data_IF_982091080027
#
_entry.id   IF_982091080027
#
_cell.length_a   1.000
_cell.length_b   1.000
_cell.length_c   1.000
_cell.angle_alpha   90.00
_cell.angle_beta   90.00
_cell.angle_gamma   90.00
#
_symmetry.space_group_name_H-M   'P 1'
#
loop_
_entity.id
_entity.type
_entity.pdbx_description
1 polymer ?
#
# COMPACT_ATOMS: atom_id res chain seq x y z
N UNK A 1 43.25 -16.33 9.84
CA UNK A 1 42.62 -16.83 8.59
C UNK A 1 41.31 -15.95 8.97
N UNK A 2 41.37 -15.05 8.14
CA UNK A 2 39.78 -14.03 7.92
C UNK A 2 38.48 -14.43 7.35
N UNK A 3 38.50 -15.26 6.48
CA UNK A 3 37.62 -15.48 5.31
C UNK A 3 36.69 -16.07 6.42
N UNK A 4 35.32 -14.90 6.09
CA UNK A 4 34.35 -15.05 6.40
C UNK A 4 33.24 -15.63 5.38
N UNK A 5 32.05 -16.29 5.67
CA UNK A 5 30.99 -16.78 4.59
C UNK A 5 29.94 -15.57 5.04
N UNK A 6 29.23 -15.10 5.01
CA UNK A 6 27.67 -14.60 4.78
C UNK A 6 26.68 -15.21 3.86
N UNK A 7 25.66 -15.64 4.52
CA UNK A 7 24.64 -15.75 4.27
C UNK A 7 23.15 -15.06 4.61
N UNK A 8 22.66 -14.61 3.58
CA UNK A 8 21.52 -13.61 3.42
C UNK A 8 20.47 -13.77 3.37
N UNK A 9 19.37 -13.96 4.19
CA UNK A 9 18.31 -14.44 3.55
C UNK A 9 17.16 -13.05 3.33
N UNK A 10 16.82 -13.63 1.89
CA UNK A 10 15.31 -12.33 1.64
C UNK A 10 14.30 -12.98 0.95
N UNK A 11 13.45 -12.45 1.36
CA UNK A 11 11.89 -12.68 1.43
C UNK A 11 11.68 -11.95 0.05
N UNK A 12 10.99 -12.25 -0.65
CA UNK A 12 9.95 -11.70 -2.05
C UNK A 12 8.82 -12.11 -1.77
N UNK A 13 7.67 -11.11 -2.56
CA UNK A 13 6.45 -11.12 -2.94
C UNK A 13 5.91 -12.29 -3.64
N UNK A 14 5.50 -13.10 -3.82
CA UNK A 14 4.48 -13.78 -4.45
C UNK A 14 4.52 -13.84 -6.11
N UNK A 15 3.72 -12.10 -6.03
CA UNK A 15 3.96 -11.73 -7.27
C UNK A 15 4.75 -11.36 -8.28
N UNK A 16 6.49 -11.71 -7.51
CA UNK A 16 7.40 -11.38 -8.20
C UNK A 16 7.93 -12.72 -9.22
N UNK A 17 8.67 -12.48 -10.52
CA UNK A 17 9.14 -13.41 -11.09
C UNK A 17 10.60 -13.44 -10.48
N UNK A 18 10.56 -14.90 -10.07
CA UNK A 18 11.71 -15.35 -8.94
C UNK A 18 12.84 -15.82 -9.87
N UNK A 19 13.04 -15.60 -11.30
CA UNK A 19 14.26 -15.52 -12.23
C UNK A 19 14.59 -14.47 -12.25
N UNK A 20 13.93 -13.23 -12.81
CA UNK A 20 14.39 -11.59 -12.51
C UNK A 20 14.74 -11.54 -10.60
N UNK A 21 14.50 -12.11 -9.90
CA UNK A 21 14.90 -11.89 -8.45
C UNK A 21 16.26 -12.43 -8.63
N UNK A 22 16.15 -13.51 -8.69
CA UNK A 22 17.65 -14.19 -8.65
C UNK A 22 19.06 -13.59 -9.56
N UNK A 23 18.75 -13.51 -10.82
CA UNK A 23 19.31 -12.42 -11.60
C UNK A 23 20.07 -10.86 -10.98
N UNK A 24 18.98 -10.73 -10.27
CA UNK A 24 19.24 -8.96 -9.80
C UNK A 24 20.17 -8.89 -8.34
N UNK A 25 19.71 -10.11 -7.72
CA UNK A 25 20.46 -10.67 -6.57
C UNK A 25 21.94 -10.73 -7.14
N UNK A 26 22.20 -11.48 -7.64
CA UNK A 26 23.33 -12.43 -8.20
C UNK A 26 24.33 -11.07 -8.92
N UNK A 27 23.52 -10.13 -8.92
CA UNK A 27 24.13 -8.93 -9.98
C UNK A 27 24.68 -7.91 -9.42
N UNK A 28 23.58 -7.59 -7.98
CA UNK A 28 24.26 -7.39 -6.65
C UNK A 28 25.46 -7.63 -6.25
N UNK A 29 25.52 -8.59 -5.73
CA UNK A 29 26.73 -9.15 -5.03
C UNK A 29 27.67 -8.92 -5.59
N UNK A 30 27.66 -9.53 -7.01
CA UNK A 30 28.89 -9.59 -7.91
C UNK A 30 29.65 -8.28 -8.33
N UNK A 31 28.27 -7.35 -7.69
CA UNK A 31 28.72 -5.74 -8.00
C UNK A 31 29.70 -5.20 -6.90
N UNK A 32 29.29 -5.95 -5.71
CA UNK A 32 29.57 -5.35 -4.45
C UNK A 32 31.70 -5.63 -3.94
N UNK A 33 32.35 -4.33 -4.50
CA UNK A 33 33.73 -4.52 -4.00
C UNK A 33 34.35 -5.49 -3.21
N UNK A 34 33.35 -5.54 -2.00
CA UNK A 34 34.43 -6.44 -0.56
C UNK A 34 33.80 -8.00 -0.76
N UNK A 35 33.63 -8.73 -1.77
CA UNK A 35 32.79 -9.92 -2.35
C UNK A 35 34.21 -10.59 -2.67
N UNK A 36 34.43 -11.49 -2.94
CA UNK A 36 35.24 -12.48 -3.07
C UNK A 36 35.02 -13.40 -4.31
N UNK A 37 35.22 -13.05 -5.44
CA UNK A 37 34.34 -13.94 -7.28
C UNK A 37 35.61 -15.17 -6.90
N UNK A 38 36.20 -15.65 -6.05
CA UNK A 38 36.68 -17.10 -5.68
C UNK A 38 37.07 -17.21 -4.52
N UNK A 39 35.62 -17.85 -4.01
CA UNK A 39 35.15 -18.41 -4.38
C UNK A 39 33.34 -17.63 -4.78
N UNK A 40 32.81 -18.32 -5.78
CA UNK A 40 31.58 -17.25 -6.52
C UNK A 40 30.69 -17.80 -5.50
N UNK A 41 29.87 -16.14 -5.43
CA UNK A 41 29.25 -16.14 -4.68
C UNK A 41 27.98 -16.62 -5.42
N UNK A 42 26.87 -17.17 -4.97
CA UNK A 42 25.71 -17.54 -5.13
C UNK A 42 24.31 -17.18 -4.47
N UNK A 43 23.52 -17.55 -5.66
CA UNK A 43 22.05 -17.25 -5.18
C UNK A 43 21.30 -18.40 -5.30
N UNK A 44 20.45 -18.88 -4.00
CA UNK A 44 19.66 -20.22 -4.23
C UNK A 44 18.32 -19.86 -3.14
N UNK A 45 16.87 -20.20 -4.02
CA UNK A 45 15.65 -20.06 -3.90
C UNK A 45 16.00 -21.75 -2.89
N UNK A 46 15.17 -21.08 -1.25
CA UNK A 46 15.30 -21.73 -0.37
C UNK A 46 13.63 -22.51 -0.05
N UNK A 47 12.94 -21.67 0.01
CA UNK A 47 11.66 -22.35 0.23
C UNK A 47 10.76 -21.53 -0.21
N UNK A 48 9.39 -21.87 -0.20
CA UNK A 48 7.66 -21.04 -0.23
C UNK A 48 7.23 -20.92 1.17
N UNK A 49 8.03 -19.79 1.52
CA UNK A 49 7.51 -19.17 2.89
C UNK A 49 5.85 -18.91 2.98
N UNK A 50 5.28 -18.92 4.12
CA UNK A 50 3.96 -18.89 4.46
C UNK A 50 3.23 -17.42 3.47
N UNK A 51 3.78 -16.22 3.38
CA UNK A 51 3.58 -14.80 2.73
C UNK A 51 4.95 -14.76 1.79
N UNK A 52 5.76 -15.63 1.51
CA UNK A 52 6.63 -14.95 1.10
C UNK A 52 7.32 -15.83 0.16
N UNK A 53 8.42 -15.71 -1.05
CA UNK A 53 9.34 -16.96 -1.83
C UNK A 53 10.69 -16.22 -0.91
N UNK A 54 11.21 -17.64 -0.80
CA UNK A 54 12.51 -16.98 0.57
C UNK A 54 13.40 -17.44 -0.79
N UNK A 55 14.93 -16.22 -0.56
CA UNK A 55 15.36 -16.35 -1.46
C UNK A 55 17.25 -16.77 0.01
N UNK A 56 18.25 -17.24 -0.23
CA UNK A 56 19.41 -17.10 0.17
C UNK A 56 20.71 -16.31 -0.37
N UNK A 57 20.69 -15.52 -0.22
CA UNK A 57 22.40 -15.00 -0.97
C UNK A 57 23.63 -15.67 -0.12
N UNK A 58 24.83 -16.00 -0.66
CA UNK A 58 25.95 -16.60 -0.05
C UNK A 58 26.91 -16.09 -1.04
N UNK A 59 27.82 -15.74 -0.02
CA UNK A 59 29.13 -14.90 -0.41
C UNK A 59 30.31 -15.10 0.65
N UNK A 60 31.17 -14.98 -0.07
CA UNK A 60 32.29 -15.00 1.08
C UNK A 60 33.13 -13.75 0.96
N UNK A 61 34.09 -13.02 1.87
CA UNK A 61 34.33 -12.16 2.04
C UNK A 61 36.01 -12.68 2.80
N UNK A 62 37.12 -11.52 2.09
CA UNK A 62 38.61 -12.00 2.69
C UNK A 62 38.45 -11.23 4.32
N UNK A 63 37.88 -10.33 4.72
CA UNK A 63 37.90 -10.08 6.16
C UNK A 63 36.50 -10.43 6.91
N UNK A 64 36.33 -11.02 7.77
CA UNK A 64 35.27 -11.05 8.71
C UNK A 64 34.97 -9.85 9.57
N UNK A 65 35.82 -8.75 9.75
CA UNK A 65 35.21 -7.55 10.42
C UNK A 65 34.78 -6.57 9.79
N UNK A 66 34.54 -7.13 8.28
CA UNK A 66 33.81 -5.73 7.54
C UNK A 66 32.27 -6.89 7.20
N UNK A 67 32.22 -7.94 7.65
CA UNK A 67 30.57 -8.41 7.29
C UNK A 67 29.81 -7.67 7.59
N UNK A 68 29.78 -6.92 8.97
CA UNK A 68 27.97 -6.10 9.11
C UNK A 68 28.39 -5.16 7.99
N UNK A 69 28.85 -4.79 8.10
CA UNK A 69 28.96 -3.65 6.82
C UNK A 69 28.51 -3.89 5.23
N UNK A 70 29.40 -4.82 4.87
CA UNK A 70 29.19 -5.51 3.74
C UNK A 70 27.56 -6.37 3.50
N UNK A 71 26.93 -7.06 4.97
CA UNK A 71 25.42 -7.24 4.64
C UNK A 71 24.46 -5.94 5.18
N UNK A 72 24.82 -4.73 5.56
CA UNK A 72 23.99 -3.63 5.39
C UNK A 72 23.60 -2.95 4.29
N UNK A 73 25.64 -3.00 3.35
CA UNK A 73 25.05 -2.42 2.51
C UNK A 73 24.34 -2.99 0.70
N UNK A 74 24.65 -4.52 1.19
CA UNK A 74 23.82 -5.47 0.40
C UNK A 74 22.34 -5.14 0.41
N UNK A 75 22.10 -5.53 1.66
CA UNK A 75 20.83 -4.86 1.83
C UNK A 75 20.11 -3.74 1.57
N UNK A 76 20.57 -2.78 1.87
CA UNK A 76 20.20 -1.22 1.02
C UNK A 76 20.58 -1.52 -0.19
N UNK A 77 21.13 -1.75 -0.81
CA UNK A 77 21.20 -2.12 -2.64
C UNK A 77 20.08 -3.05 -2.84
N UNK A 78 19.88 -3.99 -2.30
CA UNK A 78 18.87 -5.10 -2.47
C UNK A 78 17.21 -3.67 -2.64
N UNK A 79 17.01 -3.33 -1.36
CA UNK A 79 15.60 -2.29 -1.33
C UNK A 79 15.27 -0.97 -1.96
N UNK A 80 16.73 -0.55 -2.63
CA UNK A 80 16.77 -0.04 -3.69
C UNK A 80 16.29 -0.02 -5.14
N UNK A 81 16.90 -1.75 -5.32
CA UNK A 81 16.72 -2.21 -6.75
C UNK A 81 15.10 -2.68 -6.82
N UNK A 82 14.82 -3.49 -5.84
CA UNK A 82 13.17 -4.00 -5.72
C UNK A 82 12.02 -2.30 -5.85
N UNK A 83 12.80 -1.93 -5.23
CA UNK A 83 11.60 -0.32 -5.39
C UNK A 83 11.68 0.21 -6.97
N UNK A 84 12.84 0.19 -7.64
CA UNK A 84 13.07 0.28 -9.28
C UNK A 84 12.30 -0.41 -10.10
N UNK A 85 12.40 -1.95 -9.48
CA UNK A 85 12.06 -3.01 -10.13
C UNK A 85 10.54 -3.35 -9.93
N UNK A 86 10.17 -2.98 -8.88
CA UNK A 86 8.49 -2.68 -8.72
C UNK A 86 8.25 -4.09 -7.79
N UNK A 87 9.19 -4.44 -6.85
CA UNK A 87 9.18 -5.72 -6.22
C UNK A 87 8.89 -5.84 -5.13
N UNK A 88 7.94 -6.10 -4.71
CA UNK A 88 7.33 -5.81 -3.08
C UNK A 88 7.97 -6.90 -2.30
N UNK A 89 7.77 -6.53 -1.06
CA UNK A 89 8.54 -6.96 -0.04
C UNK A 89 7.85 -7.57 0.76
N UNK A 90 7.07 -8.62 0.95
CA UNK A 90 6.05 -9.04 1.91
C UNK A 90 6.06 -8.41 3.00
N UNK A 91 4.92 -8.17 3.87
CA UNK A 91 4.88 -7.88 5.34
C UNK A 91 3.86 -9.57 5.51
N UNK A 92 4.69 -9.79 7.32
CA UNK A 92 3.75 -10.70 7.77
C UNK A 92 2.45 -10.57 8.07
N UNK A 93 1.26 -11.35 7.31
CA UNK A 93 0.24 -10.98 7.87
C UNK A 93 0.13 -12.03 8.54
N UNK A 94 -0.99 -11.71 9.89
CA UNK A 94 -1.29 -12.68 11.03
C UNK A 94 -2.73 -12.22 11.05
N UNK A 95 -3.24 -13.79 10.02
CA UNK A 95 -4.86 -13.25 10.42
C UNK A 95 -5.62 -13.78 11.74
N UNK A 96 -6.27 -12.89 12.32
CA UNK A 96 -6.57 -13.04 13.39
C UNK A 96 -8.63 -13.38 13.07
N UNK A 97 -8.48 -14.64 13.20
CA UNK A 97 -9.90 -15.49 13.42
C UNK A 97 -10.39 -15.29 14.18
N UNK A 98 -11.53 -14.41 14.37
CA UNK A 98 -12.44 -13.39 16.01
C UNK A 98 -13.31 -15.05 16.07
N UNK A 99 -13.20 -15.82 17.11
CA UNK A 99 -13.85 -16.61 17.25
C UNK A 99 -14.90 -15.84 18.57
N UNK A 100 -16.39 -15.99 18.34
CA UNK A 100 -17.33 -15.61 19.43
C UNK A 100 -17.48 -13.65 19.72
N UNK A 101 -17.96 -13.36 19.15
CA UNK A 101 -18.73 -11.71 19.36
C UNK A 101 -19.61 -11.79 20.44
N UNK A 102 -19.16 -11.59 21.70
CA UNK A 102 -20.23 -11.25 23.04
C UNK A 102 -20.86 -9.68 22.38
N UNK A 103 -22.14 -9.91 21.93
CA UNK A 103 -22.72 -8.48 22.46
C UNK A 103 -22.79 -7.95 23.33
N UNK A 104 -21.51 -6.43 23.33
CA UNK A 104 -21.71 -6.06 25.05
C UNK A 104 -22.77 -4.71 24.55
N UNK A 105 -24.09 -5.10 25.68
CA UNK A 105 -25.13 -4.29 25.60
C UNK A 105 -24.91 -2.98 26.50
N UNK A 106 -24.84 -1.30 26.11
CA UNK A 106 -24.87 -0.81 26.81
C UNK A 106 -25.75 -0.18 27.32
N UNK A 107 -26.33 -0.43 28.21
CA UNK A 107 -27.77 0.16 29.10
C UNK A 107 -27.45 1.83 28.83
N UNK A 108 -28.16 2.30 28.46
CA UNK A 108 -28.14 3.87 28.09
C UNK A 108 -29.25 4.50 29.64
N UNK A 109 -28.32 4.45 30.93
CA UNK A 109 -29.75 5.41 31.41
C UNK A 109 -29.61 6.39 31.55
N UNK A 110 -30.57 6.64 30.55
CA UNK A 110 -31.14 8.05 30.02
C UNK A 110 -32.32 8.43 30.28
N UNK A 111 -32.62 8.24 31.55
CA UNK A 111 -34.08 8.97 31.61
C UNK A 111 -34.71 9.39 33.07
N UNK A 112 -33.79 10.54 33.83
CA UNK A 112 -33.78 11.60 34.69
C UNK A 112 -33.92 13.00 34.74
N UNK A 113 -33.68 13.22 33.31
CA UNK A 113 -33.24 14.81 32.89
C UNK A 113 -34.13 15.32 31.46
N UNK A 114 -35.45 15.19 31.54
CA UNK A 114 -36.35 15.53 30.57
C UNK A 114 -37.97 16.15 31.59
N UNK A 115 -37.58 16.25 32.61
CA UNK A 115 -39.18 16.67 33.10
C UNK A 115 -38.84 18.58 33.50
N UNK A 116 -39.15 19.02 32.42
CA UNK A 116 -40.25 20.43 32.57
C UNK A 116 -40.96 20.59 31.40
N UNK A 117 -42.26 20.35 31.25
CA UNK A 117 -43.26 20.83 30.63
C UNK A 117 -43.50 22.19 30.54
N UNK A 118 -43.80 22.64 29.23
CA UNK A 118 -43.98 24.14 28.88
C UNK A 118 -45.82 23.83 28.61
N UNK A 119 -46.19 25.06 29.96
CA UNK A 119 -47.85 24.79 30.51
C UNK A 119 -48.41 25.47 28.96
N UNK A 120 -49.29 25.31 28.84
CA UNK A 120 -50.18 25.94 28.27
C UNK A 120 -51.08 27.15 28.42
N UNK A 121 -51.79 27.97 27.70
CA UNK A 121 -52.60 28.81 27.31
C UNK A 121 -52.54 30.79 26.88
N UNK A 122 -52.51 30.32 25.54
CA UNK A 122 -53.84 31.40 24.47
C UNK A 122 -53.53 32.78 25.08
N UNK A 123 -53.12 33.63 24.08
CA UNK A 123 -53.51 34.93 24.29
C UNK A 123 -53.54 35.68 22.67
N UNK A 124 -54.84 35.68 21.45
CA UNK A 124 -55.11 35.93 20.56
C UNK A 124 -54.59 37.84 20.53
N UNK A 125 -54.19 38.31 19.69
CA UNK A 125 -55.06 39.30 18.39
C UNK A 125 -54.20 39.06 16.98
N UNK A 126 -54.92 39.35 16.23
CA UNK A 126 -55.57 39.69 14.77
C UNK A 126 -54.39 40.68 14.16
N UNK A 127 -53.78 40.73 12.98
CA UNK A 127 -54.15 41.05 11.40
C UNK A 127 -53.11 41.47 10.74
N UNK A 128 -53.68 41.26 9.44
CA UNK A 128 -52.82 41.79 8.19
C UNK A 128 -51.17 41.75 7.51
N UNK A 129 -51.29 41.82 6.31
CA UNK A 129 -51.74 41.35 5.45
C UNK A 129 -50.59 40.68 4.13
N UNK A 130 -50.55 40.17 3.00
CA UNK A 130 -49.80 40.29 1.78
C UNK A 130 -48.21 40.32 1.89
N UNK A 131 -47.72 39.83 0.51
CA UNK A 131 -47.70 39.65 -0.63
C UNK A 131 -46.51 38.88 -1.44
N UNK A 132 -46.99 37.75 -2.09
CA UNK A 132 -46.54 37.68 -3.60
C UNK A 132 -44.60 37.22 -3.50
N UNK A 133 -44.78 35.94 -4.22
CA UNK A 133 -43.30 35.73 -4.90
C UNK A 133 -42.62 34.02 -4.41
N UNK A 134 -42.87 33.14 -5.32
CA UNK A 134 -42.70 33.07 -6.94
C UNK A 134 -41.45 32.18 -6.34
N UNK A 135 -41.12 31.28 -6.84
CA UNK A 135 -41.90 29.97 -8.09
C UNK A 135 -40.95 28.41 -7.85
N UNK A 136 -41.57 27.30 -7.46
CA UNK A 136 -40.93 26.33 -7.65
C UNK A 136 -40.07 26.10 -9.30
N UNK A 137 -38.67 25.66 -9.34
CA UNK A 137 -38.77 24.74 -10.49
C UNK A 137 -38.26 23.74 -10.17
N UNK A 138 -38.77 22.26 -10.24
CA UNK A 138 -38.36 21.04 -10.30
C UNK A 138 -37.34 20.75 -11.54
N UNK A 139 -36.03 20.07 -11.12
CA UNK A 139 -35.28 19.07 -11.49
C UNK A 139 -35.94 17.77 -12.18
N UNK A 140 -35.84 17.71 -13.17
CA UNK A 140 -36.44 16.45 -13.98
C UNK A 140 -35.25 16.84 -15.53
N UNK A 141 -34.53 16.15 -15.79
CA UNK A 141 -33.67 15.73 -16.66
C UNK A 141 -35.00 14.55 -17.22
N UNK A 142 -34.84 13.70 -18.78
CA UNK A 142 -33.56 14.08 -19.71
C UNK A 142 -34.05 13.73 -21.37
N UNK A 143 -33.42 13.77 -21.94
CA UNK A 143 -32.91 13.32 -23.60
C UNK A 143 -33.82 14.63 -24.61
N UNK A 144 -33.05 14.57 -25.54
CA UNK A 144 -33.52 14.27 -27.02
C UNK A 144 -32.43 15.50 -27.99
N UNK A 145 -31.57 14.99 -28.88
CA UNK A 145 -30.85 14.78 -29.80
C UNK A 145 -30.61 15.63 -30.83
N UNK A 146 -29.33 15.60 -31.34
CA UNK A 146 -29.06 16.55 -32.27
C UNK A 146 -27.65 16.69 -32.96
N UNK A 147 -26.64 15.71 -32.74
CA UNK A 147 -25.69 15.99 -34.25
C UNK A 147 -24.71 16.83 -34.83
N UNK A 148 -23.78 16.62 -35.37
CA UNK A 148 -22.32 16.49 -35.38
C UNK A 148 -21.43 17.49 -36.53
N UNK A 149 -20.19 17.32 -35.79
CA UNK A 149 -18.79 18.31 -36.51
C UNK A 149 -17.83 18.42 -35.83
N UNK A 150 -17.02 18.32 -35.68
CA UNK A 150 -15.59 18.00 -36.72
C UNK A 150 -14.28 17.05 -35.89
N UNK A 151 -13.48 16.14 -36.82
CA UNK A 151 -12.56 16.21 -36.07
C UNK A 151 -11.02 16.90 -37.01
N UNK A 152 -10.29 17.31 -36.14
CA UNK A 152 -9.44 17.74 -36.88
C UNK A 152 -7.59 17.67 -36.48
N UNK A 153 -6.81 16.40 -36.35
CA UNK A 153 -5.81 15.51 -36.32
C UNK A 153 -4.81 17.19 -36.51
N UNK A 154 -3.52 16.69 -35.47
CA UNK A 154 -2.33 17.94 -35.73
C UNK A 154 -1.70 17.83 -36.95
N UNK A 155 -1.01 19.25 -37.46
CA UNK A 155 0.38 19.22 -38.23
C UNK A 155 1.32 18.31 -37.69
N UNK A 156 2.09 17.92 -38.40
CA UNK A 156 4.22 17.23 -38.28
C UNK A 156 4.74 18.32 -39.06
N UNK A 157 5.85 18.49 -38.20
CA UNK A 157 7.08 18.97 -38.62
C UNK A 157 8.04 18.67 -37.48
N UNK A 158 9.04 17.84 -38.44
CA UNK A 158 10.15 17.78 -39.04
C UNK A 158 10.91 19.43 -38.63
N UNK A 159 11.93 18.86 -37.81
CA UNK A 159 13.48 19.15 -38.07
C UNK A 159 14.38 18.44 -37.33
#
# INVERSE_FOLDING_TARGET
NKLGRIDIPIGVGYGSDPRKVHAILLELIKAHPLVLKNPEPAVAFTAFGASSLDFEVRAFLADITTLMRVQNDVRFAIVERFAEEGIEIPFPRTDLEVRGVVPVRFEREASDMISEKPAATDSRVESQEEVAGGTVLDNVDPLSSGAPAGKKTPPRSSN
#
